data_IF_497863599779
#
_entry.id   IF_497863599779
#
_cell.length_a   1.000
_cell.length_b   1.000
_cell.length_c   1.000
_cell.angle_alpha   90.00
_cell.angle_beta   90.00
_cell.angle_gamma   90.00
#
_symmetry.space_group_name_H-M   'P 1'
#
loop_
_entity.id
_entity.type
_entity.pdbx_description
1 polymer ?
#
# COMPACT_ATOMS: atom_id res chain seq x y z
N UNK A 1 -0.48 29.48 -19.33
CA UNK A 1 -0.75 28.75 -18.20
C UNK A 1 -1.39 27.74 -18.19
N UNK A 2 -1.07 26.34 -18.00
CA UNK A 2 -2.06 25.28 -18.00
C UNK A 2 -2.91 25.58 -16.70
N UNK A 3 -4.36 25.29 -16.90
CA UNK A 3 -4.65 25.93 -15.22
C UNK A 3 -4.95 24.01 -15.13
N UNK A 4 -4.28 24.16 -13.60
CA UNK A 4 -4.46 22.34 -13.53
C UNK A 4 -5.53 22.02 -12.50
N UNK A 5 -6.41 21.08 -13.35
CA UNK A 5 -7.97 21.22 -12.74
C UNK A 5 -7.80 19.95 -11.91
N UNK A 6 -8.65 19.92 -10.50
CA UNK A 6 -8.08 18.46 -9.80
C UNK A 6 -9.01 17.48 -10.13
N UNK A 7 -8.41 16.57 -10.17
CA UNK A 7 -9.07 15.50 -10.90
C UNK A 7 -10.38 14.54 -10.60
N UNK A 8 -11.04 15.40 -8.98
CA UNK A 8 -11.91 14.69 -8.30
C UNK A 8 -12.89 15.73 -9.47
N UNK A 9 -13.18 16.72 -10.14
CA UNK A 9 -13.98 17.33 -11.25
C UNK A 9 -14.81 16.65 -12.21
N UNK A 10 -13.54 15.56 -12.85
CA UNK A 10 -13.69 14.36 -13.75
C UNK A 10 -13.74 12.86 -13.37
N UNK A 11 -14.84 12.95 -12.33
CA UNK A 11 -15.24 11.32 -12.00
C UNK A 11 -15.68 10.78 -12.99
N UNK A 12 -15.60 9.37 -13.50
CA UNK A 12 -16.09 8.70 -14.46
C UNK A 12 -16.10 7.51 -13.85
N UNK A 13 -17.37 6.85 -14.76
CA UNK A 13 -17.90 5.69 -14.26
C UNK A 13 -17.15 4.62 -15.03
N UNK A 14 -16.25 3.71 -14.23
CA UNK A 14 -15.57 2.55 -14.98
C UNK A 14 -16.06 1.18 -14.70
N UNK A 15 -16.12 0.21 -15.58
CA UNK A 15 -16.51 -1.55 -15.23
C UNK A 15 -15.28 -1.80 -14.27
N UNK A 16 -15.70 -2.69 -13.23
CA UNK A 16 -14.83 -2.81 -12.04
C UNK A 16 -14.02 -4.58 -12.49
N UNK A 17 -14.23 -4.46 -13.73
CA UNK A 17 -13.29 -5.95 -14.33
C UNK A 17 -11.80 -5.30 -15.50
N UNK A 18 -11.87 -3.50 -15.49
CA UNK A 18 -11.36 -2.89 -16.18
C UNK A 18 -10.21 -2.55 -15.01
N UNK A 19 -10.61 -2.55 -13.45
CA UNK A 19 -9.70 -1.69 -12.62
C UNK A 19 -9.16 -3.19 -11.85
N UNK A 20 -7.95 -2.84 -11.72
CA UNK A 20 -6.50 -4.10 -11.20
C UNK A 20 -5.78 -3.31 -9.75
N UNK A 21 -6.51 -3.84 -8.67
CA UNK A 21 -5.66 -3.57 -7.00
C UNK A 21 -4.40 -3.63 -7.78
N UNK A 22 -3.12 -2.72 -7.47
CA UNK A 22 -1.85 -2.72 -6.89
C UNK A 22 -1.64 -3.84 -6.09
N UNK A 23 -0.66 -4.02 -5.91
CA UNK A 23 -0.34 -5.46 -4.85
C UNK A 23 0.36 -4.61 -3.38
N UNK A 24 0.46 -3.23 -3.76
CA UNK A 24 1.12 -2.66 -2.58
C UNK A 24 -0.07 -2.38 -1.65
N UNK A 25 -1.12 -3.41 -1.31
CA UNK A 25 -1.97 -2.38 -0.05
C UNK A 25 -2.07 -3.48 1.03
N UNK A 26 -1.28 -2.97 2.07
CA UNK A 26 -1.38 -3.41 3.24
C UNK A 26 -2.69 -3.16 4.17
N UNK A 27 -3.34 -2.40 3.58
CA UNK A 27 -4.65 -2.28 4.83
C UNK A 27 -5.52 -3.96 5.04
N UNK A 28 -5.43 -4.52 6.11
CA UNK A 28 -6.72 -5.62 6.39
C UNK A 28 -7.12 -4.36 7.76
N UNK A 29 -8.80 -3.95 6.71
CA UNK A 29 -9.39 -3.49 7.71
C UNK A 29 -10.61 -4.61 8.51
N UNK A 30 -10.51 -4.99 9.77
CA UNK A 30 -11.67 -5.37 10.29
C UNK A 30 -13.26 -6.00 9.52
N UNK A 31 -13.22 -7.21 9.92
CA UNK A 31 -15.00 -7.16 8.88
C UNK A 31 -15.71 -6.67 9.39
N UNK A 32 -15.92 -6.02 10.65
CA UNK A 32 -17.23 -5.75 10.94
C UNK A 32 -17.08 -3.96 10.14
N UNK A 33 -16.00 -3.08 10.04
CA UNK A 33 -15.96 -2.25 9.14
C UNK A 33 -16.34 -2.34 7.52
N UNK A 34 -15.78 -3.42 7.41
CA UNK A 34 -16.29 -3.39 6.06
C UNK A 34 -18.07 -3.99 5.80
N UNK A 35 -18.28 -4.36 6.40
CA UNK A 35 -20.00 -4.30 6.60
C UNK A 35 -20.83 -3.18 6.44
N UNK A 36 -19.87 -2.00 7.38
CA UNK A 36 -20.59 -0.53 7.86
C UNK A 36 -20.50 -0.33 6.60
N UNK A 37 -18.91 -0.20 5.72
CA UNK A 37 -19.00 0.36 4.47
C UNK A 37 -19.72 -0.22 3.38
N UNK A 38 -20.26 -1.47 3.12
CA UNK A 38 -21.15 -1.87 2.56
C UNK A 38 -22.39 -1.16 2.89
N UNK A 39 -23.06 -1.24 3.32
CA UNK A 39 -23.78 -0.47 4.52
C UNK A 39 -24.39 1.00 4.12
N UNK A 40 -22.95 1.79 4.00
CA UNK A 40 -23.02 3.12 3.82
C UNK A 40 -23.13 3.16 2.20
N UNK A 41 -22.46 2.41 1.32
CA UNK A 41 -22.89 2.55 0.57
C UNK A 41 -24.36 2.00 -0.54
N UNK A 42 -25.04 0.70 0.34
CA UNK A 42 -25.89 0.48 0.15
C UNK A 42 -27.27 1.18 0.18
N UNK A 43 -27.03 2.57 1.03
CA UNK A 43 -27.98 3.61 1.54
C UNK A 43 -27.52 4.54 0.77
N UNK A 44 -26.44 5.15 0.77
CA UNK A 44 -25.99 6.31 0.22
C UNK A 44 -25.38 6.36 -0.85
N UNK A 45 -25.07 5.21 -1.67
CA UNK A 45 -23.89 4.69 -2.90
C UNK A 45 -22.76 5.61 -2.56
N UNK A 46 -21.82 5.51 -3.22
CA UNK A 46 -20.54 6.16 -3.54
C UNK A 46 -20.49 7.65 -3.44
N UNK A 47 -19.92 7.84 -1.85
CA UNK A 47 -20.00 9.42 -1.84
C UNK A 47 -18.82 10.06 -1.96
N UNK A 48 -17.61 8.82 -2.64
CA UNK A 48 -16.04 9.39 -2.36
C UNK A 48 -15.64 8.35 -3.97
N UNK A 49 -15.00 9.06 -4.66
CA UNK A 49 -14.45 8.03 -5.68
C UNK A 49 -13.25 7.67 -5.34
N UNK A 50 -12.75 5.96 -6.45
CA UNK A 50 -11.75 5.52 -6.44
C UNK A 50 -10.73 6.19 -7.16
N UNK A 51 -9.69 6.29 -6.75
CA UNK A 51 -8.19 6.69 -7.27
C UNK A 51 -7.21 5.87 -8.37
N UNK A 52 -7.39 6.25 -9.94
CA UNK A 52 -6.53 5.29 -10.33
C UNK A 52 -5.57 6.10 -11.28
N UNK A 53 -4.58 5.50 -11.60
CA UNK A 53 -4.18 5.47 -13.36
C UNK A 53 -4.48 4.82 -14.31
N UNK A 54 -4.17 5.34 -15.56
CA UNK A 54 -4.87 5.15 -17.19
C UNK A 54 -3.88 4.48 -17.47
N UNK A 55 -3.72 2.95 -17.34
CA UNK A 55 -2.64 2.16 -18.65
C UNK A 55 -3.30 2.11 -19.64
N UNK A 56 -2.73 3.03 -20.45
CA UNK A 56 -3.36 3.12 -22.20
C UNK A 56 -2.85 1.94 -22.75
N UNK A 57 -1.77 0.90 -22.91
CA UNK A 57 -1.34 -0.02 -23.51
C UNK A 57 -2.18 -1.33 -23.12
N UNK A 58 -2.74 -1.76 -21.79
CA UNK A 58 -3.37 -2.78 -21.22
C UNK A 58 -5.04 -2.17 -21.04
N UNK A 59 -5.69 -1.42 -21.66
CA UNK A 59 -6.72 -0.31 -21.16
C UNK A 59 -7.23 -0.69 -19.95
N UNK A 60 -6.88 -0.89 -18.49
CA UNK A 60 -6.76 -0.70 -17.51
C UNK A 60 -6.71 0.11 -16.63
N UNK A 61 -7.10 -0.18 -15.70
CA UNK A 61 -6.91 1.36 -14.30
C UNK A 61 -6.09 0.56 -13.39
N UNK A 62 -5.49 1.26 -12.86
CA UNK A 62 -4.58 0.76 -12.13
C UNK A 62 -5.18 1.48 -10.48
N UNK A 63 -5.26 0.57 -9.45
CA UNK A 63 -6.07 1.23 -8.65
C UNK A 63 -4.83 1.76 -7.47
N UNK A 64 -5.03 3.22 -7.24
CA UNK A 64 -3.78 4.00 -6.13
C UNK A 64 -4.97 4.02 -5.20
N UNK A 65 -5.81 3.91 -4.30
CA UNK A 65 -6.72 4.41 -3.36
C UNK A 65 -8.57 3.85 -3.72
N UNK A 66 -9.16 3.53 -2.37
CA UNK A 66 -10.41 2.91 -2.50
C UNK A 66 -10.40 1.58 -2.55
N UNK A 67 -9.36 0.56 -2.06
CA UNK A 67 -9.33 -0.10 -2.17
C UNK A 67 -10.59 -1.19 -1.53
N UNK A 68 -10.88 -0.90 -0.78
CA UNK A 68 -12.21 -1.44 0.75
C UNK A 68 -13.56 -1.18 -0.62
N UNK A 69 -13.61 -0.23 -0.87
CA UNK A 69 -14.53 0.39 -1.78
C UNK A 69 -14.95 -0.61 -3.21
N UNK A 70 -13.77 -0.85 -4.51
CA UNK A 70 -13.64 -1.18 -5.01
C UNK A 70 -13.82 -2.78 -4.40
N UNK A 71 -13.21 -3.33 -3.36
CA UNK A 71 -13.91 -4.70 -2.84
C UNK A 71 -15.18 -5.08 -2.63
N UNK A 72 -15.88 -4.05 -2.24
CA UNK A 72 -17.40 -4.08 -1.88
C UNK A 72 -18.08 -4.08 -2.85
N UNK A 73 -18.09 -3.32 -4.28
CA UNK A 73 -18.17 -3.54 -5.22
C UNK A 73 -18.17 -5.06 -5.50
N UNK A 74 -16.90 -5.43 -5.67
CA UNK A 74 -16.56 -6.66 -6.52
C UNK A 74 -17.42 -7.92 -5.86
N UNK A 75 -17.56 -7.47 -4.38
CA UNK A 75 -17.60 -9.43 -4.05
C UNK A 75 -19.17 -8.89 -3.12
N UNK A 76 -19.49 -7.64 -3.08
CA UNK A 76 -21.23 -7.68 -2.85
C UNK A 76 -21.92 -7.90 -3.50
N UNK A 77 -22.86 -9.00 -3.88
CA UNK A 77 -23.93 -9.33 -5.40
C UNK A 77 -24.69 -7.97 -5.37
N UNK A 78 -25.20 -7.00 -4.15
CA UNK A 78 -26.11 -6.73 -3.87
C UNK A 78 -25.92 -4.95 -4.56
N UNK A 79 -24.92 -4.60 -4.10
CA UNK A 79 -23.61 -3.31 -4.79
C UNK A 79 -23.56 -3.49 -6.01
N UNK A 80 -22.68 -4.96 -6.16
CA UNK A 80 -22.40 -4.75 -7.85
C UNK A 80 -24.26 -4.65 -9.03
N UNK A 81 -25.32 -5.48 -8.29
CA UNK A 81 -26.40 -5.04 -9.18
C UNK A 81 -26.82 -3.85 -8.83
N UNK A 82 -26.27 -2.73 -7.88
CA UNK A 82 -27.40 -1.48 -7.66
C UNK A 82 -26.19 -0.56 -8.86
N UNK A 83 -25.42 -0.63 -8.52
CA UNK A 83 -24.27 0.28 -9.85
C UNK A 83 -23.81 -0.40 -11.12
N UNK A 84 -24.90 -1.52 -10.97
CA UNK A 84 -24.59 -2.41 -12.56
C UNK A 84 -23.21 -2.22 -12.90
N UNK A 85 -22.13 -2.97 -12.04
CA UNK A 85 -20.74 -3.26 -12.41
C UNK A 85 -19.75 -1.93 -12.28
N UNK A 86 -20.79 -0.59 -11.93
CA UNK A 86 -19.45 0.27 -12.67
C UNK A 86 -18.90 1.32 -11.10
N UNK A 87 -17.73 1.05 -11.21
CA UNK A 87 -16.94 1.72 -10.50
C UNK A 87 -16.90 3.13 -10.42
N UNK A 88 -17.17 4.03 -9.65
CA UNK A 88 -16.78 5.97 -9.91
C UNK A 88 -15.06 5.96 -9.61
N UNK A 89 -14.88 6.70 -10.30
CA UNK A 89 -12.90 7.03 -10.71
C UNK A 89 -13.14 8.47 -10.99
N UNK A 90 -11.72 8.62 -10.33
CA UNK A 90 -10.81 9.68 -11.09
C UNK A 90 -9.80 9.12 -11.35
N UNK A 91 -9.25 10.01 -12.47
CA UNK A 91 -7.92 9.45 -13.25
C UNK A 91 -6.58 10.63 -12.88
N UNK A 92 -5.56 10.19 -12.11
CA UNK A 92 -4.18 10.75 -12.21
C UNK A 92 -3.61 11.21 -13.36
N UNK A 93 -3.78 11.68 -14.16
CA UNK A 93 -2.88 11.86 -15.39
C UNK A 93 -1.61 12.32 -15.37
N UNK A 94 -0.85 11.41 -15.55
CA UNK A 94 0.55 11.56 -14.59
C UNK A 94 1.88 10.38 -15.62
N UNK A 95 2.90 10.39 -15.97
CA UNK A 95 3.75 9.54 -16.50
C UNK A 95 4.22 8.53 -15.50
N UNK A 96 4.49 7.50 -15.89
CA UNK A 96 4.65 6.09 -15.23
C UNK A 96 5.62 6.19 -13.88
N UNK A 97 6.90 6.92 -14.19
CA UNK A 97 7.68 6.92 -13.27
C UNK A 97 7.15 7.65 -11.97
N UNK A 98 6.33 8.51 -12.08
CA UNK A 98 5.56 9.75 -10.90
C UNK A 98 4.13 8.44 -10.33
N UNK A 99 4.18 7.41 -10.89
CA UNK A 99 2.78 6.29 -10.09
C UNK A 99 2.98 6.16 -9.08
N UNK A 100 4.50 5.28 -8.43
CA UNK A 100 4.37 5.30 -7.09
C UNK A 100 4.47 6.06 -6.21
N UNK A 101 5.06 7.53 -6.58
CA UNK A 101 5.41 8.53 -5.66
C UNK A 101 4.13 9.00 -5.14
N UNK A 102 2.83 9.06 -6.19
CA UNK A 102 1.45 10.03 -5.91
C UNK A 102 0.37 8.63 -4.85
N UNK A 103 0.55 7.10 -4.87
CA UNK A 103 0.40 5.81 -4.56
C UNK A 103 1.12 5.98 -2.73
N UNK A 104 2.23 5.98 -2.73
CA UNK A 104 3.00 6.19 -1.28
C UNK A 104 2.38 7.60 -0.60
N UNK A 105 2.11 8.65 -1.53
CA UNK A 105 1.53 9.92 -0.61
C UNK A 105 -0.04 9.83 -0.53
N UNK A 106 -0.64 9.23 -1.28
CA UNK A 106 -2.20 9.05 -1.06
C UNK A 106 -1.86 7.92 0.53
N UNK A 107 -1.27 6.92 -0.02
CA UNK A 107 -1.31 6.23 1.55
C UNK A 107 -1.03 6.78 2.85
N UNK A 108 0.07 7.02 2.62
CA UNK A 108 0.58 8.35 4.04
C UNK A 108 0.04 9.26 4.49
N UNK A 109 -0.89 10.42 3.38
CA UNK A 109 -1.72 11.10 4.04
C UNK A 109 -2.72 10.84 4.85
N UNK A 110 -3.34 9.60 4.42
CA UNK A 110 -4.43 8.71 5.45
C UNK A 110 -3.81 8.36 6.50
N UNK A 111 -2.70 8.31 6.97
CA UNK A 111 -2.63 8.24 8.46
C UNK A 111 -2.01 6.66 9.05
N UNK A 112 -1.99 5.72 8.20
CA UNK A 112 -2.16 4.57 8.39
C UNK A 112 -0.23 4.47 8.56
N UNK A 113 0.30 4.77 9.08
CA UNK A 113 1.75 4.64 9.75
C UNK A 113 2.32 3.11 9.65
N UNK A 114 2.01 2.13 8.16
CA UNK A 114 2.58 1.07 8.36
C UNK A 114 3.85 1.05 7.84
N UNK A 115 4.65 1.10 9.00
CA UNK A 115 6.36 0.98 8.71
C UNK A 115 6.84 -0.01 7.73
N UNK A 116 6.18 -1.04 7.78
CA UNK A 116 6.98 -2.22 6.99
C UNK A 116 6.56 -1.81 5.47
N UNK A 117 5.21 -1.65 5.60
CA UNK A 117 5.13 -0.81 3.67
C UNK A 117 6.21 0.33 3.25
N UNK A 118 6.50 1.11 4.24
CA UNK A 118 7.21 2.53 3.80
C UNK A 118 8.88 1.79 3.94
N UNK A 119 8.97 0.50 4.60
CA UNK A 119 10.47 0.52 4.59
C UNK A 119 11.00 -0.35 3.17
N UNK A 120 9.52 -1.59 2.86
CA UNK A 120 9.61 -2.45 1.46
C UNK A 120 9.79 -0.87 0.51
N UNK A 121 8.81 0.02 0.17
CA UNK A 121 8.79 0.82 -1.05
C UNK A 121 9.92 1.87 -0.65
N UNK A 122 10.44 1.96 0.14
CA UNK A 122 12.17 2.66 0.41
C UNK A 122 12.53 2.07 -0.25
N UNK A 123 13.12 0.91 -0.06
CA UNK A 123 13.54 -0.30 -0.38
C UNK A 123 13.78 -0.32 -1.97
N UNK A 124 12.69 -0.74 -2.38
CA UNK A 124 12.33 -0.75 -3.88
C UNK A 124 12.61 0.41 -4.85
N UNK A 125 12.49 1.83 -4.06
CA UNK A 125 12.95 3.46 -4.66
C UNK A 125 14.17 3.06 -4.63
N UNK A 126 14.90 2.94 -3.80
CA UNK A 126 16.52 2.97 -3.40
C UNK A 126 17.11 1.86 -4.67
N UNK A 127 16.81 0.55 -4.85
CA UNK A 127 17.48 -0.46 -5.91
C UNK A 127 16.78 -0.07 -6.81
N UNK A 128 15.73 0.81 -7.33
CA UNK A 128 15.48 1.21 -8.53
C UNK A 128 16.51 2.62 -9.00
N UNK A 129 17.33 2.95 -8.31
CA UNK A 129 18.60 4.00 -8.29
C UNK A 129 17.98 5.12 -7.65
N UNK A 130 16.81 5.41 -7.17
CA UNK A 130 16.38 6.93 -6.96
C UNK A 130 17.49 7.29 -6.04
N UNK A 131 17.38 9.04 -6.28
CA UNK A 131 17.96 9.25 -5.10
C UNK A 131 17.60 9.90 -3.88
N UNK A 132 18.18 9.46 -2.34
CA UNK A 132 17.57 10.52 -1.32
C UNK A 132 16.82 11.60 -1.32
N UNK A 133 17.70 12.73 -2.27
CA UNK A 133 17.01 13.97 -2.42
C UNK A 133 15.08 13.36 -2.97
N UNK A 134 15.41 12.42 -4.53
CA UNK A 134 14.22 12.52 -5.16
C UNK A 134 12.78 11.77 -4.03
N UNK A 135 13.62 10.98 -3.08
CA UNK A 135 12.67 9.81 -2.13
C UNK A 135 11.93 10.73 -1.54
N UNK A 136 13.06 12.11 -0.76
CA UNK A 136 12.18 12.69 0.45
C UNK A 136 11.18 13.54 -0.23
N UNK A 137 11.74 14.75 -1.46
CA UNK A 137 10.81 15.18 -2.14
C UNK A 137 9.64 14.91 -2.20
N UNK A 138 9.65 13.83 -3.02
CA UNK A 138 8.40 12.93 -4.38
C UNK A 138 7.38 12.30 -2.34
N UNK A 139 8.17 11.53 -2.00
CA UNK A 139 7.02 10.65 -1.01
C UNK A 139 6.77 11.83 0.15
N UNK A 140 7.52 12.82 0.53
CA UNK A 140 7.02 13.89 1.62
C UNK A 140 7.47 13.10 2.89
N UNK A 141 8.88 12.75 2.91
CA UNK A 141 9.43 12.36 4.43
C UNK A 141 10.61 12.99 4.45
N UNK A 142 10.88 13.42 5.93
CA UNK A 142 11.94 13.90 6.33
C UNK A 142 13.70 12.94 6.27
N UNK A 143 14.60 13.80 6.77
CA UNK A 143 16.15 13.03 6.37
C UNK A 143 15.98 11.86 7.00
N UNK A 144 15.29 11.40 8.57
CA UNK A 144 15.95 11.12 9.19
C UNK A 144 14.85 9.61 9.68
N UNK A 145 13.68 9.90 8.89
CA UNK A 145 13.17 9.27 9.09
C UNK A 145 13.69 7.97 7.72
N UNK A 146 13.67 8.64 6.61
CA UNK A 146 14.32 7.84 5.15
C UNK A 146 15.91 7.15 5.69
N UNK A 147 16.48 7.81 6.57
CA UNK A 147 17.75 7.29 7.10
C UNK A 147 17.00 5.59 8.23
N UNK A 148 16.38 5.83 8.91
CA UNK A 148 15.51 5.15 9.51
C UNK A 148 14.90 3.64 8.90
N UNK A 149 14.40 4.02 7.60
CA UNK A 149 13.55 3.22 7.20
C UNK A 149 14.42 2.15 6.47
N UNK A 150 16.06 2.70 5.79
CA UNK A 150 16.74 2.09 4.94
C UNK A 150 17.79 1.49 6.28
N UNK A 151 17.98 2.03 7.00
CA UNK A 151 18.47 0.62 8.19
C UNK A 151 17.83 -0.19 8.35
N UNK A 152 16.21 -0.29 8.89
CA UNK A 152 15.55 -1.45 8.64
C UNK A 152 15.17 -2.26 7.44
N UNK A 153 15.48 -1.82 6.34
CA UNK A 153 15.47 -2.66 5.20
C UNK A 153 16.70 -3.64 5.17
N UNK A 154 17.86 -3.04 5.40
CA UNK A 154 18.94 -3.45 4.77
C UNK A 154 19.28 -4.37 6.29
N UNK A 155 18.61 -3.80 7.29
CA UNK A 155 18.94 -5.14 8.41
C UNK A 155 18.35 -6.30 8.12
N UNK A 156 16.85 -6.19 7.81
CA UNK A 156 16.15 -7.54 6.69
C UNK A 156 16.64 -7.73 5.53
N UNK A 157 17.23 -7.39 4.91
CA UNK A 157 18.22 -7.79 3.75
C UNK A 157 19.35 -8.43 4.48
N UNK A 158 19.97 -8.03 4.60
CA UNK A 158 21.40 -8.65 5.64
C UNK A 158 20.99 -9.98 6.71
N UNK A 159 19.78 -10.16 7.17
CA UNK A 159 19.86 -11.69 7.30
C UNK A 159 18.35 -12.76 7.07
N UNK A 160 17.86 -12.48 5.72
CA UNK A 160 17.27 -12.83 4.99
C UNK A 160 17.55 -14.46 4.44
N UNK A 161 18.82 -14.79 4.67
CA UNK A 161 19.24 -15.96 4.58
C UNK A 161 20.24 -16.33 5.09
N UNK A 162 19.98 -16.26 7.13
CA UNK A 162 21.15 -16.69 7.79
C UNK A 162 19.94 -17.60 8.89
N UNK A 163 20.37 -19.15 8.79
CA UNK A 163 19.88 -19.57 10.10
C UNK A 163 20.37 -19.43 11.78
N UNK A 164 19.11 -18.83 12.06
CA UNK A 164 19.66 -18.57 13.76
C UNK A 164 19.87 -19.94 14.89
N UNK A 165 20.55 -19.87 15.30
CA UNK A 165 20.73 -20.69 16.18
C UNK A 165 20.32 -19.72 17.97
N UNK A 166 19.42 -20.57 19.01
CA UNK A 166 19.24 -20.40 19.89
C UNK A 166 20.12 -20.61 20.53
N UNK A 167 20.39 -19.52 21.40
CA UNK A 167 21.61 -20.22 22.47
C UNK A 167 20.95 -21.06 23.27
N UNK A 168 21.26 -22.25 23.52
CA UNK A 168 20.97 -23.34 24.67
C UNK A 168 21.07 -22.24 26.29
N UNK A 169 19.75 -22.34 26.57
CA UNK A 169 19.79 -21.90 27.90
C UNK A 169 20.30 -22.95 28.63
N UNK A 170 21.16 -22.53 29.92
CA UNK A 170 22.46 -22.91 30.79
C UNK A 170 20.89 -23.96 31.53
N UNK A 171 20.71 -25.12 31.38
CA UNK A 171 19.97 -25.99 32.07
C UNK A 171 21.07 -26.12 33.42
N UNK A 172 19.81 -25.72 34.36
CA UNK A 172 20.30 -25.68 36.09
C UNK A 172 20.74 -27.36 36.24
N UNK A 173 21.35 -27.72 35.99
CA UNK A 173 21.58 -29.38 36.42
C UNK A 173 23.05 -29.80 36.22
N UNK A 174 24.12 -29.44 35.99
CA UNK A 174 25.52 -29.92 35.73
C UNK A 174 26.66 -29.73 36.64
N UNK A 175 26.01 -30.32 37.85
CA UNK A 175 27.06 -29.87 38.83
C UNK A 175 28.10 -30.82 39.08
N UNK A 176 29.26 -30.50 39.03
CA UNK A 176 30.76 -31.44 38.90
C UNK A 176 30.64 -32.70 38.41
N UNK A 177 31.21 -33.08 37.57
CA UNK A 177 32.20 -34.29 37.60
C UNK A 177 33.97 -33.53 37.41
N UNK A 178 34.71 -33.67 38.90
CA UNK A 178 36.19 -33.30 38.61
C UNK A 178 36.76 -34.54 38.43
N UNK A 179 37.91 -34.86 37.29
CA UNK A 179 38.36 -35.97 37.24
C UNK A 179 39.25 -36.32 38.68
N UNK A 180 38.78 -37.36 38.54
CA UNK A 180 40.05 -38.13 40.14
C UNK A 180 41.01 -38.38 39.03
N UNK A 181 42.48 -37.99 39.81
CA UNK A 181 43.53 -38.30 39.44
C UNK A 181 43.92 -40.07 39.49
#
# INVERSE_FOLDING_TARGET
MSIKKSPVYNVIAVPVEKVQANDYNPNIVAPPEMKLLELSIWEDGFTMPCVCYYDKEKDIYILVDGFHRYSVLKTSKRIFQRENGMLPVVVIDKDLSNRMSSTIRHNRARGTHNIELMCHIVAELDKAGMSDQWIMKNIGMDRDELLRLKQISGLADLFANRDFSIPEEDQPGNVDKKPAR
#
